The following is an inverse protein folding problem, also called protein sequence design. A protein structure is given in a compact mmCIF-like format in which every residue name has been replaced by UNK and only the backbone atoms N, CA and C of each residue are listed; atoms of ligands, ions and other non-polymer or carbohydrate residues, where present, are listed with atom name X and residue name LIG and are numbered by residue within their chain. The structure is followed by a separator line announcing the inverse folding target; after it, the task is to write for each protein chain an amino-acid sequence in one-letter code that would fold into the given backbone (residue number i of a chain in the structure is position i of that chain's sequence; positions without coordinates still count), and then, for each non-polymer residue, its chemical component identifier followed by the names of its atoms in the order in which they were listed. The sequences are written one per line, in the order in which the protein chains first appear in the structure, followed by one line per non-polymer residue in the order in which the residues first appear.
data_IF_922420366756
#
_entry.id   IF_922420366756
#
_cell.length_a   1.000
_cell.length_b   1.000
_cell.length_c   1.000
_cell.angle_alpha   90.00
_cell.angle_beta   90.00
_cell.angle_gamma   90.00
#
_symmetry.space_group_name_H-M   'P 1'
#
loop_
_entity.id
_entity.type
_entity.pdbx_description
1 polymer ?
#
# COMPACT_ATOMS: atom_id res chain seq x y z
N UNK A 1 24.86 14.41 -23.00
CA UNK A 1 23.09 14.07 -23.28
C UNK A 1 22.19 14.62 -21.75
N UNK A 2 21.39 15.37 -21.91
CA UNK A 2 20.62 15.99 -20.78
C UNK A 2 20.16 14.57 -20.93
N UNK A 3 19.74 14.65 -19.00
CA UNK A 3 18.98 12.99 -18.63
C UNK A 3 17.53 13.93 -18.66
N UNK A 4 17.21 13.00 -18.97
CA UNK A 4 14.90 13.19 -19.14
C UNK A 4 14.49 13.45 -17.89
N UNK A 5 13.91 14.48 -17.54
CA UNK A 5 13.10 14.99 -16.68
C UNK A 5 11.58 14.52 -16.53
N UNK A 6 10.52 14.00 -15.52
CA UNK A 6 9.13 13.91 -15.27
C UNK A 6 8.94 14.79 -14.20
N UNK A 7 7.46 14.78 -14.14
CA UNK A 7 7.06 15.43 -13.14
C UNK A 7 6.71 14.80 -12.14
N UNK A 8 6.86 15.64 -11.46
CA UNK A 8 6.26 15.07 -9.94
C UNK A 8 5.10 15.19 -9.04
N UNK A 9 3.80 13.74 -9.05
CA UNK A 9 3.08 14.64 -8.84
C UNK A 9 2.71 15.19 -7.20
N UNK A 10 1.58 15.55 -6.89
CA UNK A 10 1.07 15.93 -4.94
C UNK A 10 1.16 15.10 -4.72
N UNK A 11 0.94 13.94 -4.81
CA UNK A 11 1.26 12.48 -4.07
C UNK A 11 2.45 11.99 -3.63
N UNK A 12 3.39 11.95 -4.89
CA UNK A 12 4.74 11.92 -5.08
C UNK A 12 5.44 12.34 -3.87
N UNK A 13 5.07 13.72 -3.60
CA UNK A 13 5.76 14.76 -2.43
C UNK A 13 5.37 14.51 -1.41
N UNK A 14 3.76 14.24 -1.05
CA UNK A 14 3.79 13.67 -0.32
C UNK A 14 4.29 12.18 0.38
N UNK A 15 4.25 11.50 -0.07
CA UNK A 15 5.05 9.85 0.04
C UNK A 15 6.33 10.07 0.56
N UNK A 16 6.72 11.40 -0.59
CA UNK A 16 8.74 11.99 -0.32
C UNK A 16 8.39 11.92 1.30
N UNK A 17 7.55 13.04 1.81
CA UNK A 17 7.54 13.64 2.99
C UNK A 17 7.25 12.44 4.14
N UNK A 18 6.20 11.68 3.96
CA UNK A 18 5.84 10.67 4.62
C UNK A 18 7.19 9.72 4.93
N UNK A 19 8.13 9.37 3.85
CA UNK A 19 8.86 8.32 3.87
C UNK A 19 10.20 9.32 4.63
N UNK A 20 10.38 10.33 5.23
CA UNK A 20 11.30 10.76 6.01
C UNK A 20 10.94 10.94 7.36
N UNK A 21 9.51 10.53 7.51
CA UNK A 21 9.17 11.06 8.93
C UNK A 21 8.41 9.78 9.58
N UNK A 22 8.10 8.93 8.69
CA UNK A 22 6.47 8.12 9.50
C UNK A 22 6.93 6.44 9.07
N UNK A 23 7.30 6.02 8.04
CA UNK A 23 7.53 4.79 7.24
C UNK A 23 8.64 5.07 6.25
N UNK A 24 9.30 3.53 6.01
CA UNK A 24 10.22 3.11 5.05
C UNK A 24 9.08 3.01 4.20
N UNK A 25 8.98 3.65 3.02
CA UNK A 25 7.82 4.20 2.01
C UNK A 25 7.96 2.75 0.88
N UNK A 26 7.95 1.96 1.18
CA UNK A 26 7.60 0.26 0.17
C UNK A 26 6.82 -0.59 0.21
N UNK A 27 5.89 -0.79 -0.79
CA UNK A 27 4.23 -1.28 -1.37
C UNK A 27 5.21 -2.48 -1.71
N UNK A 28 5.31 -3.65 -1.64
CA UNK A 28 5.88 -5.02 -1.70
C UNK A 28 4.68 -6.01 -2.21
N UNK A 29 4.85 -7.02 -3.00
CA UNK A 29 3.98 -8.14 -3.22
C UNK A 29 4.64 -9.34 -3.35
N UNK A 30 4.40 -9.93 -2.68
CA UNK A 30 4.75 -11.53 -3.04
C UNK A 30 3.95 -12.55 -3.38
N UNK A 31 4.26 -13.51 -4.64
CA UNK A 31 3.62 -14.19 -5.03
C UNK A 31 4.12 -15.33 -5.43
N UNK A 32 3.22 -16.59 -4.43
CA UNK A 32 3.86 -17.75 -4.94
C UNK A 32 3.60 -18.39 -6.13
N UNK A 33 4.59 -19.34 -6.62
CA UNK A 33 4.36 -19.76 -7.91
C UNK A 33 4.94 -21.75 -8.03
N UNK A 34 4.67 -22.47 -8.35
CA UNK A 34 5.13 -23.61 -8.96
C UNK A 34 6.77 -23.48 -9.62
N UNK A 35 7.43 -24.31 -9.51
CA UNK A 35 8.64 -24.72 -10.55
C UNK A 35 8.40 -24.20 -11.74
N UNK A 36 9.39 -23.28 -12.36
CA UNK A 36 9.09 -22.59 -13.80
C UNK A 36 9.32 -21.18 -14.32
N UNK A 37 9.46 -20.48 -13.18
CA UNK A 37 9.81 -19.13 -13.45
C UNK A 37 11.49 -19.03 -13.71
N UNK A 38 11.68 -18.76 -14.95
CA UNK A 38 12.99 -18.21 -15.87
C UNK A 38 13.11 -16.76 -15.15
N UNK A 39 14.16 -17.21 -14.73
CA UNK A 39 15.89 -16.02 -14.64
C UNK A 39 15.86 -14.82 -15.28
N UNK A 40 15.89 -15.38 -16.91
CA UNK A 40 16.69 -14.83 -17.94
C UNK A 40 15.15 -13.45 -18.38
N UNK A 41 13.82 -14.79 -18.46
CA UNK A 41 12.52 -13.76 -18.79
C UNK A 41 12.37 -12.95 -17.84
N UNK A 42 12.25 -13.54 -16.52
CA UNK A 42 12.05 -12.49 -15.68
C UNK A 42 12.84 -10.92 -15.77
N UNK A 43 14.19 -11.24 -16.03
CA UNK A 43 15.07 -9.54 -15.54
C UNK A 43 14.58 -8.99 -16.87
N UNK A 44 14.72 -9.55 -18.35
CA UNK A 44 14.35 -9.08 -19.30
C UNK A 44 12.61 -8.66 -19.48
N UNK A 45 11.72 -9.06 -18.56
CA UNK A 45 10.64 -8.29 -18.53
C UNK A 45 10.87 -7.08 -17.73
N UNK A 46 11.39 -7.27 -16.33
CA UNK A 46 11.35 -6.29 -15.64
C UNK A 46 12.27 -4.91 -16.33
N UNK A 47 13.30 -4.94 -17.14
CA UNK A 47 13.81 -3.83 -17.86
C UNK A 47 13.19 -3.65 -19.16
N UNK A 48 11.95 -4.35 -19.64
CA UNK A 48 11.07 -3.85 -20.52
C UNK A 48 10.24 -2.54 -19.80
N UNK A 49 9.45 -3.51 -18.46
CA UNK A 49 8.79 -2.61 -17.55
C UNK A 49 9.44 -0.78 -17.50
N UNK A 50 10.60 -1.16 -16.80
CA UNK A 50 11.29 0.17 -16.98
C UNK A 50 11.27 1.13 -18.19
N UNK A 51 11.24 0.55 -19.57
CA UNK A 51 11.24 1.35 -20.76
C UNK A 51 9.69 2.33 -20.84
N UNK A 52 8.68 1.52 -20.92
CA UNK A 52 7.61 1.46 -20.69
C UNK A 52 6.70 2.55 -19.43
N UNK A 53 7.20 2.66 -18.65
CA UNK A 53 7.09 3.26 -16.91
C UNK A 53 8.15 3.91 -16.57
N UNK A 54 8.92 5.08 -16.96
CA UNK A 54 10.24 5.60 -17.08
C UNK A 54 10.41 6.07 -15.91
N UNK A 55 8.98 6.78 -14.69
CA UNK A 55 9.87 7.05 -13.61
C UNK A 55 9.95 5.76 -12.64
N UNK A 56 9.93 4.37 -12.97
CA UNK A 56 10.37 3.62 -11.97
C UNK A 56 11.91 3.07 -12.47
N UNK A 57 12.29 4.02 -13.45
CA UNK A 57 13.60 4.15 -13.88
C UNK A 57 14.23 4.98 -13.43
N UNK A 58 13.40 6.30 -12.60
CA UNK A 58 14.17 8.00 -11.99
C UNK A 58 14.59 7.45 -10.56
N UNK A 59 14.97 8.72 -10.45
CA UNK A 59 15.38 9.58 -9.09
C UNK A 59 14.71 10.35 -8.35
N UNK A 60 14.40 10.78 -7.24
CA UNK A 60 13.13 11.96 -7.20
C UNK A 60 14.82 13.04 -6.68
N UNK A 61 14.23 14.07 -7.17
CA UNK A 61 14.94 15.25 -7.05
C UNK A 61 14.46 16.12 -5.93
N UNK A 62 15.26 16.36 -5.27
CA UNK A 62 14.72 17.29 -4.06
C UNK A 62 15.10 18.59 -4.19
N UNK A 63 14.33 19.34 -4.50
CA UNK A 63 13.79 20.65 -4.60
C UNK A 63 12.74 21.71 -4.31
N UNK A 64 12.82 22.81 -3.91
CA UNK A 64 11.40 23.46 -3.97
C UNK A 64 10.60 23.20 -4.87
N UNK A 65 10.50 22.80 -6.33
CA UNK A 65 9.57 22.18 -7.15
C UNK A 65 10.12 20.63 -7.94
N UNK A 66 10.40 19.54 -7.15
CA UNK A 66 10.69 18.44 -7.08
C UNK A 66 10.48 17.85 -8.71
N UNK A 67 11.19 17.02 -9.02
CA UNK A 67 10.73 16.48 -10.17
C UNK A 67 11.94 15.11 -10.37
N UNK A 68 11.35 14.12 -11.27
CA UNK A 68 11.93 12.77 -11.26
C UNK A 68 13.07 12.91 -12.24
N UNK A 69 14.53 12.55 -12.45
CA UNK A 69 15.25 12.24 -12.98
C UNK A 69 15.67 11.06 -13.68
N UNK A 70 15.59 10.64 -14.47
CA UNK A 70 15.80 9.77 -15.11
C UNK A 70 17.22 9.09 -15.36
N UNK A 71 17.44 7.84 -14.53
CA UNK A 71 18.85 7.12 -13.93
C UNK A 71 19.81 6.96 -15.26
N UNK A 72 20.76 7.18 -15.51
CA UNK A 72 21.51 7.07 -16.08
C UNK A 72 21.96 5.35 -16.43
N UNK A 73 22.05 4.65 -17.67
CA UNK A 73 22.30 3.40 -17.64
C UNK A 73 23.94 2.57 -16.87
N UNK A 74 24.74 3.92 -16.59
CA UNK A 74 25.60 3.38 -15.65
C UNK A 74 25.45 3.09 -14.20
N UNK A 75 24.43 3.25 -13.90
CA UNK A 75 23.62 2.66 -12.33
C UNK A 75 23.91 1.64 -12.16
N UNK A 76 24.62 0.72 -11.63
CA UNK A 76 24.75 -0.83 -11.38
C UNK A 76 23.90 -1.32 -10.47
N UNK A 77 23.06 -0.46 -10.44
CA UNK A 77 22.23 -1.41 -9.03
C UNK A 77 20.90 -2.92 -9.37
N UNK A 78 21.01 -3.55 -9.07
CA UNK A 78 20.64 -5.02 -8.78
C UNK A 78 19.12 -4.84 -8.93
N UNK A 79 18.38 -4.56 -10.15
CA UNK A 79 16.88 -4.51 -10.36
C UNK A 79 16.25 -6.16 -10.22
N UNK A 80 16.50 -6.65 -10.47
CA UNK A 80 16.32 -8.09 -10.34
C UNK A 80 17.26 -9.05 -9.23
N UNK A 81 16.66 -9.52 -8.43
CA UNK A 81 17.72 -10.19 -7.70
C UNK A 81 17.49 -12.22 -7.79
N UNK A 82 17.86 -12.65 -7.14
CA UNK A 82 18.18 -14.33 -7.53
C UNK A 82 19.02 -15.24 -6.67
N UNK A 83 17.91 -15.70 -5.82
CA UNK A 83 18.28 -16.54 -4.44
C UNK A 83 17.62 -18.31 -4.51
N UNK A 84 18.15 -19.15 -4.08
CA UNK A 84 17.88 -20.47 -3.56
C UNK A 84 17.80 -20.70 -2.14
N UNK A 85 16.68 -21.27 -1.83
CA UNK A 85 16.62 -21.70 -0.74
C UNK A 85 15.55 -22.62 -0.57
N UNK A 86 15.69 -23.30 0.90
CA UNK A 86 14.04 -24.48 1.48
C UNK A 86 13.13 -23.89 0.93
N UNK A 87 11.84 -24.78 0.50
CA UNK A 87 10.28 -24.24 0.87
C UNK A 87 9.99 -24.11 1.50
N UNK A 88 10.00 -24.00 3.32
CA UNK A 88 10.38 -24.05 4.39
C UNK A 88 10.62 -22.52 4.52
N UNK A 89 11.45 -21.95 4.38
CA UNK A 89 12.37 -21.02 4.45
C UNK A 89 12.09 -19.73 3.59
N UNK A 90 11.77 -20.05 2.08
CA UNK A 90 11.36 -18.73 1.02
C UNK A 90 10.33 -18.06 1.41
N UNK A 91 9.45 -17.95 2.83
CA UNK A 91 8.61 -16.95 3.34
C UNK A 91 9.58 -15.99 3.83
N UNK A 92 10.44 -16.61 4.88
CA UNK A 92 11.66 -15.69 5.86
C UNK A 92 12.20 -14.71 5.26
N UNK A 93 13.15 -15.26 3.35
CA UNK A 93 14.02 -15.21 2.88
C UNK A 93 12.95 -13.75 2.36
N UNK A 94 12.28 -13.65 1.81
CA UNK A 94 10.97 -13.22 1.25
C UNK A 94 10.47 -12.30 2.15
N UNK A 95 10.49 -11.82 3.54
CA UNK A 95 10.52 -11.03 4.26
C UNK A 95 11.87 -10.55 4.98
N UNK A 96 12.82 -10.58 5.02
CA UNK A 96 13.75 -10.26 4.59
C UNK A 96 14.56 -9.37 4.02
N UNK A 97 14.04 -10.12 2.50
CA UNK A 97 14.30 -9.07 1.55
C UNK A 97 13.12 -8.34 1.52
N UNK A 98 12.13 -7.93 2.10
CA UNK A 98 10.93 -6.77 2.77
C UNK A 98 11.50 -5.54 3.02
N UNK A 99 12.07 -6.71 4.34
CA UNK A 99 12.91 -5.41 5.44
C UNK A 99 14.02 -4.77 4.78
N UNK A 100 15.03 -4.91 4.17
CA UNK A 100 16.03 -4.77 3.32
C UNK A 100 15.74 -3.10 2.89
N UNK A 101 16.01 -2.06 4.02
CA UNK A 101 16.41 -1.09 3.42
C UNK A 101 16.97 -0.26 2.16
N UNK A 102 16.04 0.15 0.65
CA UNK A 102 16.72 0.05 -0.02
C UNK A 102 17.06 2.26 0.29
N UNK A 103 17.84 3.07 -0.44
CA UNK A 103 17.99 4.29 -0.97
C UNK A 103 16.59 4.92 -1.55
N UNK A 104 15.65 5.44 -0.40
CA UNK A 104 14.30 5.89 -1.09
C UNK A 104 14.27 6.60 -2.34
N UNK A 105 15.80 7.64 -2.20
CA UNK A 105 15.44 8.56 -3.26
C UNK A 105 16.24 8.55 -4.69
N UNK A 106 16.94 7.68 -4.74
CA UNK A 106 18.39 7.13 -5.10
C UNK A 106 17.97 5.92 -6.18
N UNK A 107 17.53 4.96 -5.75
CA UNK A 107 16.62 4.15 -6.51
C UNK A 107 16.96 2.80 -6.38
N UNK A 108 16.55 1.94 -7.13
CA UNK A 108 15.41 2.33 -8.27
C UNK A 108 14.54 1.88 -7.33
N UNK A 109 13.19 2.15 -8.27
CA UNK A 109 11.81 2.47 -7.44
C UNK A 109 11.24 1.32 -7.71
N UNK A 110 11.61 0.36 -8.08
CA UNK A 110 11.42 -1.22 -8.26
C UNK A 110 12.71 -2.47 -7.48
N UNK A 111 12.58 -2.91 -7.43
CA UNK A 111 13.12 -4.36 -7.16
C UNK A 111 12.22 -5.82 -7.47
N UNK A 112 12.87 -6.66 -7.96
CA UNK A 112 12.42 -7.92 -7.65
C UNK A 112 13.10 -8.83 -7.03
N UNK A 113 12.71 -10.07 -6.43
CA UNK A 113 13.65 -10.90 -6.30
C UNK A 113 12.87 -12.11 -6.34
N UNK A 114 13.79 -13.33 -7.15
CA UNK A 114 12.82 -14.37 -7.19
C UNK A 114 14.08 -15.62 -6.77
N UNK A 115 13.14 -16.21 -5.19
CA UNK A 115 13.36 -16.80 -4.32
C UNK A 115 13.12 -18.30 -5.03
N UNK A 116 13.88 -19.33 -5.20
CA UNK A 116 13.89 -20.72 -5.64
C UNK A 116 13.75 -21.57 -4.73
N UNK A 117 12.75 -22.74 -4.79
CA UNK A 117 12.78 -23.34 -3.86
C UNK A 117 12.83 -24.83 -4.65
N UNK A 118 12.63 -26.05 -4.10
CA UNK A 118 12.32 -27.27 -4.66
C UNK A 118 10.96 -27.97 -4.97
N UNK A 119 9.89 -27.01 -4.83
CA UNK A 119 8.52 -27.16 -5.02
C UNK A 119 7.81 -26.18 -5.68
N UNK A 120 8.52 -25.27 -5.10
CA UNK A 120 7.38 -23.64 -5.57
C UNK A 120 8.80 -22.81 -5.50
N UNK A 121 8.40 -21.46 -6.28
CA UNK A 121 8.94 -20.22 -5.94
C UNK A 121 8.51 -19.02 -5.41
N UNK A 122 9.18 -18.21 -5.35
CA UNK A 122 8.62 -16.90 -4.69
C UNK A 122 9.02 -15.76 -5.29
N UNK A 123 8.09 -14.89 -6.29
CA UNK A 123 8.75 -13.65 -6.42
C UNK A 123 8.35 -12.78 -5.55
N UNK A 124 9.04 -11.94 -5.16
CA UNK A 124 9.03 -10.21 -4.27
C UNK A 124 8.88 -9.53 -5.29
N UNK A 125 8.23 -8.29 -5.12
CA UNK A 125 8.49 -7.21 -6.21
C UNK A 125 8.19 -6.06 -4.89
N UNK A 126 8.95 -5.81 -4.87
CA UNK A 126 9.49 -4.22 -3.94
C UNK A 126 9.40 -3.03 -4.89
N UNK A 127 8.18 -2.03 -4.54
CA UNK A 127 7.83 -0.90 -5.31
C UNK A 127 7.65 0.09 -4.41
N UNK A 128 8.29 1.24 -4.43
CA UNK A 128 8.49 2.28 -3.89
C UNK A 128 6.87 3.43 -3.89
N UNK A 129 6.24 3.34 -2.65
CA UNK A 129 5.18 4.39 -2.74
C UNK A 129 5.72 5.71 -2.81
N UNK A 130 6.72 6.28 -3.28
CA UNK A 130 6.87 7.08 -3.53
C UNK A 130 6.69 7.74 -4.90
N UNK A 131 6.32 6.37 -5.92
CA UNK A 131 5.91 6.71 -7.24
C UNK A 131 4.32 6.03 -7.56
N UNK A 132 4.24 4.90 -6.55
CA UNK A 132 2.64 4.36 -6.52
C UNK A 132 2.51 3.49 -5.22
N UNK A 133 1.27 3.71 -5.52
CA UNK A 133 0.38 2.76 -4.58
C UNK A 133 -0.03 1.56 -4.69
N UNK A 134 -0.77 0.79 -4.02
CA UNK A 134 -1.17 -0.12 -4.00
C UNK A 134 -2.19 -0.91 -5.21
N UNK A 135 -3.17 -0.05 -5.68
CA UNK A 135 -3.36 -0.48 -7.25
C UNK A 135 -1.76 -0.52 -8.35
N UNK A 136 -1.09 0.63 -8.28
CA UNK A 136 -0.47 0.56 -9.01
C UNK A 136 0.96 -0.33 -9.13
N UNK A 137 0.71 -0.83 -7.84
CA UNK A 137 1.41 -2.92 -7.11
C UNK A 137 0.80 -3.36 -8.35
N UNK A 138 -0.52 -3.90 -7.89
CA UNK A 138 -1.11 -4.81 -8.65
C UNK A 138 -1.74 -4.29 -10.27
N UNK A 139 -1.42 -3.27 -10.94
CA UNK A 139 -0.89 -2.89 -12.86
C UNK A 139 0.49 -3.44 -12.79
N UNK A 140 1.24 -3.17 -12.01
CA UNK A 140 2.72 -3.72 -12.26
C UNK A 140 2.85 -4.78 -12.59
N UNK A 141 2.08 -5.88 -11.25
CA UNK A 141 1.88 -7.33 -11.62
C UNK A 141 1.73 -8.08 -13.05
N UNK A 142 1.01 -7.26 -12.98
CA UNK A 142 -0.28 -7.68 -14.10
C UNK A 142 0.48 -7.33 -16.27
N UNK A 143 1.42 -5.89 -15.60
CA UNK A 143 1.71 -5.61 -17.10
C UNK A 143 3.36 -6.66 -16.66
N UNK A 144 3.89 -6.47 -15.49
CA UNK A 144 5.19 -7.73 -15.77
C UNK A 144 5.03 -8.98 -16.48
N UNK A 145 3.78 -10.01 -15.46
CA UNK A 145 3.10 -11.47 -16.60
C UNK A 145 3.32 -10.88 -17.16
N UNK A 146 2.20 -10.45 -18.22
CA UNK A 146 1.73 -10.16 -19.42
C UNK A 146 3.14 -9.89 -20.45
N UNK A 147 4.44 -9.25 -19.93
CA UNK A 147 5.47 -8.87 -20.71
C UNK A 147 6.36 -10.27 -20.88
N UNK A 148 6.43 -10.66 -19.48
CA UNK A 148 7.22 -12.24 -19.02
C UNK A 148 6.26 -13.21 -20.45
N UNK A 149 5.22 -13.23 -19.98
CA UNK A 149 4.14 -13.86 -21.14
C UNK A 149 4.09 -13.80 -22.89
N UNK A 150 4.22 -12.32 -22.94
CA UNK A 150 5.07 -12.46 -24.45
C UNK A 150 6.43 -12.61 -24.67
N UNK A 151 7.46 -12.21 -23.78
CA UNK A 151 9.03 -13.18 -24.12
C UNK A 151 8.88 -14.34 -24.21
N UNK A 152 7.98 -15.51 -23.60
CA UNK A 152 8.12 -16.85 -23.46
C UNK A 152 7.31 -17.23 -24.72
N UNK A 153 6.80 -16.54 -25.48
CA UNK A 153 6.43 -16.84 -26.74
C UNK A 153 7.15 -16.41 -27.95
N UNK A 154 8.50 -16.05 -27.27
CA UNK A 154 9.30 -15.33 -28.42
C UNK A 154 9.22 -14.57 -29.34
N UNK A 155 7.94 -13.37 -28.37
CA UNK A 155 7.87 -12.00 -29.12
C UNK A 155 9.17 -11.13 -28.95
N UNK A 156 9.65 -10.20 -30.26
CA UNK A 156 10.54 -9.04 -29.98
C UNK A 156 10.51 -8.21 -28.62
N UNK A 157 11.02 -7.76 -28.54
CA UNK A 157 11.35 -6.46 -27.31
C UNK A 157 10.18 -5.75 -28.15
N UNK A 158 10.69 -5.12 -29.54
CA UNK A 158 10.39 -4.00 -30.04
C UNK A 158 8.79 -4.21 -30.11
N UNK A 159 8.50 -5.22 -30.82
CA UNK A 159 7.07 -5.82 -30.64
C UNK A 159 5.94 -5.67 -28.89
N UNK A 160 6.88 -6.20 -28.38
CA UNK A 160 6.26 -6.34 -26.45
C UNK A 160 6.07 -4.64 -26.64
N UNK A 161 7.15 -3.86 -26.56
CA UNK A 161 7.38 -2.11 -26.52
C UNK A 161 5.81 -1.88 -26.89
N UNK A 162 6.20 -1.68 -28.44
CA UNK A 162 4.82 -1.25 -28.99
C UNK A 162 3.41 -1.38 -28.75
N UNK A 163 3.57 -2.88 -28.28
CA UNK A 163 1.76 -3.27 -27.72
C UNK A 163 1.49 -3.16 -26.87
N UNK A 164 2.46 -2.58 -25.47
CA UNK A 164 2.05 -2.04 -24.22
C UNK A 164 2.57 -0.40 -24.10
N UNK A 165 3.16 0.26 -25.15
CA UNK A 165 3.35 1.68 -25.07
C UNK A 165 1.76 2.05 -25.16
N UNK A 166 0.91 2.91 -24.24
CA UNK A 166 0.08 3.58 -24.22
C UNK A 166 0.14 4.84 -25.88
N UNK A 167 -0.83 4.85 -26.59
CA UNK A 167 -0.71 5.45 -27.36
C UNK A 167 -1.18 7.29 -27.29
N UNK A 168 -0.98 7.61 -25.98
CA UNK A 168 -1.36 9.05 -24.82
C UNK A 168 -2.66 8.58 -24.15
N UNK A 169 -2.90 7.87 -23.66
CA UNK A 169 -4.37 7.45 -22.57
C UNK A 169 -3.48 7.57 -21.30
N UNK A 170 -2.39 7.48 -20.92
CA UNK A 170 -1.73 7.09 -19.92
C UNK A 170 -1.51 9.16 -19.02
N UNK A 171 -1.46 9.07 -17.94
CA UNK A 171 -1.24 9.95 -17.38
C UNK A 171 -0.85 9.62 -15.12
N UNK A 172 -0.18 10.40 -14.60
CA UNK A 172 -0.19 10.61 -13.23
C UNK A 172 -0.76 11.32 -12.74
N UNK A 173 -1.28 12.68 -12.68
CA UNK A 173 -1.93 13.22 -12.47
C UNK A 173 -3.34 13.39 -11.30
N UNK A 174 -3.58 14.32 -10.48
CA UNK A 174 -5.18 13.57 -9.83
C UNK A 174 -5.94 14.47 -11.09
N UNK A 175 -5.72 15.29 -11.93
CA UNK A 175 -6.71 16.47 -12.93
C UNK A 175 -8.06 15.58 -13.40
N UNK A 176 -7.89 14.21 -13.93
CA UNK A 176 -8.23 13.26 -14.55
C UNK A 176 -9.85 12.79 -13.87
N UNK A 177 -9.19 12.84 -11.89
CA UNK A 177 -9.73 12.01 -11.19
C UNK A 177 -10.93 13.52 -10.79
N UNK A 178 -10.47 14.82 -10.58
CA UNK A 178 -11.29 15.99 -9.87
C UNK A 178 -12.21 16.18 -11.32
N UNK A 179 -11.80 15.95 -12.53
CA UNK A 179 -12.60 16.17 -13.77
C UNK A 179 -13.95 15.12 -14.14
N UNK A 180 -13.39 13.56 -13.73
CA UNK A 180 -14.55 12.47 -13.58
C UNK A 180 -15.43 12.83 -12.79
N UNK A 181 -15.22 13.42 -11.63
CA UNK A 181 -15.80 13.63 -10.32
C UNK A 181 -16.90 14.90 -10.56
N UNK A 182 -16.80 15.90 -11.50
CA UNK A 182 -17.20 16.82 -11.51
C UNK A 182 -16.84 18.09 -10.44
N UNK A 183 -15.59 17.87 -10.45
CA UNK A 183 -14.78 18.97 -9.39
C UNK A 183 -14.31 20.28 -10.32
N UNK A 184 -14.75 21.40 -10.56
CA UNK A 184 -13.66 22.25 -11.05
C UNK A 184 -13.00 23.11 -10.31
N UNK A 185 -13.35 23.51 -8.77
CA UNK A 185 -12.39 24.07 -8.27
C UNK A 185 -12.24 23.22 -6.93
N UNK A 186 -10.78 22.78 -7.12
CA UNK A 186 -9.88 22.03 -5.82
C UNK A 186 -10.16 22.73 -4.56
N UNK A 187 -10.21 23.90 -4.48
CA UNK A 187 -9.87 24.60 -3.01
C UNK A 187 -11.19 24.63 -2.15
N UNK A 188 -12.49 24.18 -3.04
CA UNK A 188 -13.94 23.93 -2.96
C UNK A 188 -14.17 22.36 -2.46
N UNK A 189 -13.28 21.76 -2.65
CA UNK A 189 -13.62 20.06 -3.02
C UNK A 189 -12.67 19.94 -1.36
N UNK A 190 -11.48 20.06 -0.85
CA UNK A 190 -11.12 20.54 0.55
C UNK A 190 -12.17 20.85 1.67
N UNK A 191 -12.10 19.96 2.70
CA UNK A 191 -13.00 19.70 3.88
C UNK A 191 -12.01 19.59 5.09
N UNK A 192 -11.61 20.50 5.77
CA UNK A 192 -10.45 20.49 6.91
C UNK A 192 -11.05 20.38 7.84
N UNK A 193 -12.78 20.55 8.09
CA UNK A 193 -13.33 20.23 9.00
C UNK A 193 -13.37 18.68 9.76
N UNK A 194 -13.15 17.68 9.00
CA UNK A 194 -13.20 16.00 8.91
C UNK A 194 -12.18 15.66 9.98
N UNK A 195 -11.16 16.21 10.77
CA UNK A 195 -9.75 16.13 11.37
C UNK A 195 -10.14 15.88 12.71
N UNK A 196 -11.34 16.68 13.06
CA UNK A 196 -10.78 17.08 14.42
C UNK A 196 -12.27 16.42 15.43
N UNK A 197 -12.73 15.76 15.53
CA UNK A 197 -13.61 15.27 16.72
C UNK A 197 -13.62 13.84 17.35
N UNK A 198 -12.39 13.42 17.38
CA UNK A 198 -12.83 11.98 17.96
C UNK A 198 -11.13 11.90 18.93
N UNK A 199 -10.79 11.80 20.42
CA UNK A 199 -9.83 11.43 20.89
C UNK A 199 -9.14 10.13 20.25
N UNK A 200 -7.85 10.94 20.00
CA UNK A 200 -6.59 10.10 19.55
C UNK A 200 -6.50 9.23 20.46
N UNK A 201 -6.67 7.97 20.09
CA UNK A 201 -6.36 6.78 20.32
C UNK A 201 -5.10 6.04 19.34
N UNK A 202 -4.40 5.49 19.63
CA UNK A 202 -2.95 4.93 19.40
C UNK A 202 -2.27 3.45 19.42
N UNK A 203 -1.81 2.74 18.42
CA UNK A 203 -1.51 1.83 18.54
C UNK A 203 -0.22 1.31 19.60
N UNK A 204 -0.17 0.76 20.69
CA UNK A 204 0.98 0.82 21.92
C UNK A 204 2.70 0.73 21.23
N UNK A 205 3.08 1.90 21.02
CA UNK A 205 4.66 1.98 21.12
C UNK A 205 5.70 2.91 21.94
N UNK A 206 6.89 2.67 21.82
CA UNK A 206 7.64 3.54 22.53
C UNK A 206 8.89 3.97 21.49
N UNK A 207 8.64 5.29 20.82
CA UNK A 207 8.84 5.86 19.84
C UNK A 207 10.30 5.94 20.58
N UNK A 208 11.15 5.91 19.83
CA UNK A 208 12.69 6.17 20.21
C UNK A 208 13.79 6.04 18.69
N UNK A 209 14.39 4.94 18.50
CA UNK A 209 15.32 4.82 17.29
C UNK A 209 14.80 4.39 15.81
N UNK A 210 13.74 3.65 16.11
CA UNK A 210 13.06 2.20 15.09
C UNK A 210 14.12 1.83 14.21
N UNK A 211 14.69 1.23 15.07
CA UNK A 211 16.63 0.37 14.61
C UNK A 211 15.99 -1.13 13.69
N UNK A 212 15.25 -1.80 14.20
CA UNK A 212 15.14 -3.17 13.65
C UNK A 212 13.91 -3.29 12.55
N UNK A 213 13.96 -3.06 11.17
CA UNK A 213 12.16 -3.18 10.94
C UNK A 213 12.26 -4.51 10.85
N UNK A 214 10.81 -4.98 11.23
CA UNK A 214 10.15 -6.43 11.41
C UNK A 214 8.78 -6.21 10.69
N UNK A 215 8.40 -7.43 9.92
CA UNK A 215 7.25 -7.53 9.41
C UNK A 215 6.16 -9.12 10.00
N UNK A 216 5.24 -8.81 10.22
CA UNK A 216 4.62 -9.73 10.61
C UNK A 216 3.36 -9.98 9.64
N UNK A 217 2.85 -11.32 9.84
CA UNK A 217 1.66 -11.86 8.39
C UNK A 217 1.28 -13.12 9.23
N UNK A 218 -0.44 -12.94 9.22
CA UNK A 218 -1.56 -13.71 9.26
C UNK A 218 -2.41 -13.92 7.62
N UNK A 219 -2.65 -15.12 8.00
CA UNK A 219 -3.42 -15.49 7.20
C UNK A 219 -4.49 -16.22 7.48
N UNK A 220 -5.74 -16.18 6.81
CA UNK A 220 -7.13 -16.77 6.66
C UNK A 220 -6.82 -18.15 6.13
N UNK A 221 -7.55 -19.38 6.11
CA UNK A 221 -7.28 -20.41 5.18
C UNK A 221 -8.59 -20.12 4.22
N UNK A 222 -8.62 -21.23 3.02
CA UNK A 222 -9.42 -20.54 1.67
C UNK A 222 -10.73 -20.46 2.33
N UNK A 223 -10.98 -21.45 3.40
CA UNK A 223 -12.03 -22.45 3.86
C UNK A 223 -12.55 -21.13 4.77
N UNK A 224 -11.77 -20.91 6.25
CA UNK A 224 -11.84 -19.45 6.28
C UNK A 224 -12.61 -18.22 5.96
N UNK A 225 -11.85 -17.90 5.05
CA UNK A 225 -12.24 -16.68 3.98
C UNK A 225 -13.48 -16.96 3.13
N UNK A 226 -13.85 -18.16 3.06
CA UNK A 226 -15.35 -18.21 2.26
C UNK A 226 -16.31 -18.49 2.94
N UNK A 227 -16.23 -18.76 4.42
CA UNK A 227 -16.83 -18.93 5.58
C UNK A 227 -17.26 -17.24 5.91
N UNK A 228 -16.31 -16.84 5.71
CA UNK A 228 -16.21 -14.92 6.05
C UNK A 228 -17.33 -14.54 5.33
N UNK A 229 -17.16 -14.49 3.84
CA UNK A 229 -17.50 -13.91 3.09
C UNK A 229 -18.74 -14.36 2.87
N UNK A 230 -19.17 -15.47 3.02
CA UNK A 230 -20.28 -15.79 3.00
C UNK A 230 -21.02 -14.95 3.96
N UNK A 231 -20.61 -15.20 5.20
CA UNK A 231 -21.47 -14.78 6.18
C UNK A 231 -21.71 -13.21 6.32
N UNK A 232 -20.37 -12.44 5.61
CA UNK A 232 -20.05 -11.11 5.22
C UNK A 232 -21.83 -10.55 4.53
N UNK A 233 -21.86 -11.48 3.30
CA UNK A 233 -23.06 -10.85 2.57
C UNK A 233 -24.36 -11.29 3.51
N UNK A 234 -24.89 -12.26 4.09
CA UNK A 234 -25.64 -12.46 5.16
C UNK A 234 -26.32 -11.51 6.17
N UNK A 235 -24.71 -10.55 6.38
CA UNK A 235 -25.06 -9.30 6.96
C UNK A 235 -25.14 -8.01 6.55
N UNK A 236 -25.49 -8.14 5.00
CA UNK A 236 -25.37 -7.02 4.36
C UNK A 236 -23.94 -6.36 3.88
N UNK A 237 -23.17 -6.04 4.60
CA UNK A 237 -21.98 -5.71 4.77
C UNK A 237 -20.80 -6.00 3.56
N UNK A 238 -20.18 -5.46 3.59
CA UNK A 238 -18.77 -5.49 2.65
C UNK A 238 -17.79 -6.25 3.77
N UNK A 239 -16.92 -6.75 3.22
CA UNK A 239 -15.59 -7.62 3.64
C UNK A 239 -14.79 -6.18 4.27
N UNK A 240 -14.75 -5.33 3.41
CA UNK A 240 -14.40 -3.85 4.49
C UNK A 240 -14.54 -3.30 5.80
N UNK A 241 -15.96 -3.34 5.50
CA UNK A 241 -17.01 -3.09 7.02
C UNK A 241 -16.22 -4.19 7.85
N UNK A 242 -16.51 -5.55 7.59
CA UNK A 242 -16.46 -6.69 8.79
C UNK A 242 -14.78 -6.74 9.25
N UNK A 243 -13.88 -6.59 8.39
CA UNK A 243 -12.01 -6.12 8.52
C UNK A 243 -11.89 -4.95 9.35
N UNK A 244 -12.72 -3.99 9.32
CA UNK A 244 -12.64 -2.34 9.74
C UNK A 244 -13.43 -2.95 11.56
N UNK A 245 -14.57 -3.54 11.35
CA UNK A 245 -14.60 -3.80 12.60
C UNK A 245 -14.00 -4.31 13.62
N UNK A 246 -13.04 -5.90 13.01
CA UNK A 246 -12.15 -6.53 13.61
C UNK A 246 -11.66 -5.68 13.92
N UNK A 247 -10.55 -4.58 13.24
CA UNK A 247 -9.61 -3.63 13.73
C UNK A 247 -9.93 -2.93 14.92
N UNK A 248 -11.62 -2.02 14.95
CA UNK A 248 -11.58 -1.51 16.22
C UNK A 248 -11.91 -2.53 17.27
N UNK A 249 -12.07 -2.89 16.99
CA UNK A 249 -12.43 -3.93 18.55
C UNK A 249 -10.78 -4.81 18.55
N UNK A 250 -9.95 -5.25 17.64
CA UNK A 250 -8.54 -5.64 18.15
C UNK A 250 -8.31 -4.42 18.65
N UNK A 251 -8.19 -3.17 18.25
CA UNK A 251 -7.04 -2.08 18.67
C UNK A 251 -7.60 -1.58 19.79
N UNK A 252 -8.73 -1.47 20.36
CA UNK A 252 -9.55 -1.08 21.33
C UNK A 252 -8.45 -2.10 22.74
N UNK A 253 -8.63 -3.24 22.52
CA UNK A 253 -8.20 -3.43 23.84
C UNK A 253 -6.40 -3.78 24.04
N UNK A 254 -5.79 -3.06 22.93
CA UNK A 254 -4.39 -2.86 23.07
C UNK A 254 -3.75 -1.16 23.13
N UNK A 255 -5.05 -0.09 22.47
CA UNK A 255 -4.75 0.91 22.62
C UNK A 255 -4.57 1.52 23.86
N UNK A 256 -3.00 2.71 23.35
CA UNK A 256 -3.27 3.66 23.95
C UNK A 256 -4.29 5.18 23.98
N UNK A 257 -4.29 5.62 25.14
CA UNK A 257 -5.24 6.88 24.65
C UNK A 257 -5.06 8.40 24.77
N UNK A 258 -5.46 9.50 24.45
CA UNK A 258 -5.44 10.46 25.26
C UNK A 258 -6.06 10.97 25.84
N UNK A 259 -6.25 11.57 27.19
CA UNK A 259 -7.14 12.14 27.97
C UNK A 259 -7.77 13.97 27.57
N UNK A 260 -9.24 13.90 28.06
CA UNK A 260 -9.92 12.95 27.90
C UNK A 260 -10.33 11.81 27.44
N UNK A 261 -10.66 10.91 27.81
CA UNK A 261 -11.38 9.75 26.96
C UNK A 261 -13.04 10.47 26.19
N UNK A 262 -12.81 10.10 24.74
CA UNK A 262 -14.36 9.69 24.15
C UNK A 262 -14.68 8.53 23.87
N UNK A 263 -15.94 8.31 23.76
CA UNK A 263 -16.69 6.91 23.26
C UNK A 263 -16.39 7.09 21.50
N UNK A 264 -15.96 7.98 21.03
CA UNK A 264 -15.67 8.03 19.69
C UNK A 264 -14.34 7.90 19.66
N UNK A 265 -14.02 7.00 18.57
CA UNK A 265 -12.77 6.17 17.90
C UNK A 265 -13.02 6.39 16.62
N UNK A 266 -11.85 6.84 16.43
CA UNK A 266 -11.05 7.18 14.52
C UNK A 266 -9.98 6.28 14.39
N UNK A 267 -9.98 6.29 12.76
CA UNK A 267 -8.75 5.69 11.82
C UNK A 267 -9.10 6.19 11.18
N UNK A 268 -7.54 5.74 10.13
CA UNK A 268 -7.47 6.45 9.29
C UNK A 268 -7.78 5.37 7.57
N UNK A 269 -8.27 5.92 6.77
CA UNK A 269 -8.59 4.24 5.81
C UNK A 269 -8.18 4.81 4.47
N UNK A 270 -7.27 3.97 3.84
CA UNK A 270 -6.93 4.01 2.49
C UNK A 270 -8.17 3.95 1.50
N UNK A 271 -8.44 5.25 0.35
CA UNK A 271 -9.29 4.85 -0.94
C UNK A 271 -8.49 4.70 -2.12
N UNK A 272 -8.92 3.92 -2.87
CA UNK A 272 -8.39 3.99 -4.61
C UNK A 272 -9.61 5.25 -5.28
N UNK A 273 -8.48 6.02 -5.75
CA UNK A 273 -9.33 7.28 -6.42
C UNK A 273 -9.35 6.78 -7.96
N UNK A 274 -8.71 5.71 -8.07
CA UNK A 274 -9.02 4.93 -9.93
C UNK A 274 -10.51 5.24 -9.88
N UNK A 275 -11.49 4.65 -8.73
CA UNK A 275 -12.86 4.71 -8.67
C UNK A 275 -13.93 5.56 -9.04
N UNK A 276 -13.00 6.84 -9.75
CA UNK A 276 -13.68 8.18 -10.14
C UNK A 276 -13.45 7.97 -12.16
N UNK A 277 -12.61 7.30 -12.37
CA UNK A 277 -12.21 6.97 -13.61
C UNK A 277 -13.18 5.98 -14.56
N UNK A 278 -13.40 6.13 -15.95
CA UNK A 278 -14.25 5.63 -16.82
C UNK A 278 -13.64 3.87 -16.54
N UNK A 279 -12.10 3.71 -16.30
CA UNK A 279 -11.55 1.87 -16.81
C UNK A 279 -11.08 1.87 -15.51
N UNK A 280 -11.33 2.30 -14.35
CA UNK A 280 -10.82 2.22 -13.29
C UNK A 280 -8.90 1.95 -13.04
N UNK A 281 -8.70 2.71 -13.96
CA UNK A 281 -7.20 2.41 -14.19
C UNK A 281 -6.33 4.12 -14.89
N UNK A 282 -5.40 4.34 -14.75
CA UNK A 282 -4.85 5.20 -14.79
C UNK A 282 -3.85 4.89 -16.46
N UNK A 283 -3.47 3.73 -16.57
CA UNK A 283 -2.81 2.98 -17.59
C UNK A 283 -1.18 3.17 -16.75
N UNK A 284 -0.79 4.61 -16.15
CA UNK A 284 0.64 4.31 -15.20
C UNK A 284 0.90 3.65 -14.21
N UNK A 285 1.83 3.28 -13.91
CA UNK A 285 2.04 3.04 -12.62
C UNK A 285 2.73 4.58 -11.71
N UNK A 286 1.00 4.58 -10.70
CA UNK A 286 0.83 5.76 -10.18
C UNK A 286 0.44 5.79 -8.96
N UNK A 287 0.75 6.70 -8.01
CA UNK A 287 -0.03 7.18 -6.83
C UNK A 287 -1.66 7.39 -7.07
N UNK A 288 -2.54 6.98 -6.71
CA UNK A 288 -4.19 7.84 -7.24
C UNK A 288 -4.83 7.63 -5.79
N UNK A 289 -4.35 7.47 -4.36
CA UNK A 289 -5.40 7.29 -3.11
C UNK A 289 -5.43 8.57 -3.07
N UNK A 290 -6.68 7.77 -2.01
CA UNK A 290 -7.43 8.74 -0.83
C UNK A 290 -7.18 8.87 0.42
N UNK A 291 -7.63 9.17 1.25
CA UNK A 291 -7.59 9.14 2.96
C UNK A 291 -9.42 9.61 3.27
N UNK A 292 -9.63 8.48 4.48
CA UNK A 292 -10.68 8.87 5.07
C UNK A 292 -10.71 8.58 6.33
N UNK A 293 -11.70 9.55 7.67
CA UNK A 293 -11.27 9.18 8.56
C UNK A 293 -12.87 8.21 9.38
N UNK A 294 -13.11 6.64 9.24
CA UNK A 294 -14.38 6.17 9.64
C UNK A 294 -14.58 7.05 11.23
N UNK A 295 -15.27 7.70 12.10
CA UNK A 295 -15.68 7.61 13.28
C UNK A 295 -16.57 7.02 13.66
N UNK A 296 -16.16 6.22 15.30
CA UNK A 296 -17.56 5.37 15.23
C UNK A 296 -17.74 5.10 16.48
N UNK A 297 -19.12 5.22 17.58
CA UNK A 297 -18.84 5.14 18.89
C UNK A 297 -18.49 3.83 19.10
N UNK A 298 -17.61 3.48 20.30
CA UNK A 298 -17.54 2.38 21.14
C UNK A 298 -17.72 2.28 22.38
N UNK A 299 -18.29 1.08 22.97
CA UNK A 299 -18.49 1.00 24.54
C UNK A 299 -17.19 -0.44 24.97
N UNK A 300 -17.70 -0.17 25.97
CA UNK A 300 -16.35 -1.27 26.31
C UNK A 300 -17.18 -2.73 26.13
N UNK A 301 -18.06 -3.37 26.36
CA UNK A 301 -18.57 -4.94 26.15
C UNK A 301 -19.12 -4.83 24.64
N UNK A 302 -19.39 -4.19 23.54
CA UNK A 302 -19.54 -4.23 22.10
C UNK A 302 -19.45 -5.55 21.64
N UNK A 303 -20.46 -6.67 20.96
CA UNK A 303 -20.71 -7.46 21.01
C UNK A 303 -20.44 -6.94 19.20
N UNK A 304 -19.43 -8.33 18.33
CA UNK A 304 -19.11 -8.09 17.14
C UNK A 304 -20.00 -7.15 16.00
N UNK A 305 -21.45 -7.73 16.22
CA UNK A 305 -22.49 -7.54 15.40
C UNK A 305 -22.75 -5.73 15.70
N UNK A 306 -22.76 -5.37 16.92
CA UNK A 306 -23.16 -3.66 16.91
C UNK A 306 -22.12 -2.61 16.95
N UNK A 307 -21.10 -3.70 17.15
CA UNK A 307 -19.62 -2.81 16.16
C UNK A 307 -19.78 -2.64 14.30
N UNK A 308 -20.04 -3.69 14.35
CA UNK A 308 -20.26 -3.50 12.63
C UNK A 308 -21.69 -2.63 12.19
N UNK A 309 -22.54 -2.73 13.07
CA UNK A 309 -23.27 -1.70 12.26
C UNK A 309 -23.06 -0.33 12.28
N UNK A 310 -22.41 0.51 13.49
CA UNK A 310 -21.70 1.45 13.72
C UNK A 310 -20.91 1.64 12.29
N UNK A 311 -19.68 0.86 12.57
CA UNK A 311 -18.85 1.08 11.37
C UNK A 311 -19.60 0.88 9.89
N UNK A 312 -20.41 0.07 9.72
CA UNK A 312 -21.60 0.14 8.40
C UNK A 312 -22.02 1.55 8.07
N UNK A 313 -22.42 1.60 8.97
CA UNK A 313 -23.18 3.27 8.84
C UNK A 313 -21.91 4.65 8.76
N UNK A 314 -21.25 4.60 9.60
CA UNK A 314 -20.20 5.57 9.29
C UNK A 314 -19.48 5.26 7.71
N UNK A 315 -19.30 4.35 7.47
CA UNK A 315 -18.68 3.67 6.05
C UNK A 315 -19.76 3.98 5.16
N UNK A 316 -20.93 3.86 4.95
CA UNK A 316 -22.28 4.24 3.78
C UNK A 316 -22.24 5.82 3.70
N UNK A 317 -21.99 6.40 4.65
CA UNK A 317 -21.82 7.93 4.92
C UNK A 317 -20.70 8.48 4.14
N UNK A 318 -20.01 7.73 4.19
CA UNK A 318 -18.33 8.10 3.63
C UNK A 318 -18.40 8.12 2.24
N UNK A 319 -18.99 6.92 2.15
CA UNK A 319 -19.60 6.38 0.48
C UNK A 319 -20.41 7.64 0.16
N UNK A 320 -21.24 7.88 0.80
CA UNK A 320 -22.25 8.92 0.14
C UNK A 320 -21.50 10.14 -0.45
N UNK A 321 -20.31 10.43 0.31
CA UNK A 321 -19.48 11.64 0.05
C UNK A 321 -18.29 12.04 -0.75
N UNK A 322 -18.68 11.34 -1.80
CA UNK A 322 -17.17 11.41 -2.53
C UNK A 322 -15.87 10.87 -1.94
N UNK A 323 -15.75 9.51 -1.94
CA UNK A 323 -14.91 9.54 -0.36
C UNK A 323 -13.28 9.65 -1.37
N UNK A 324 -12.52 10.07 -0.28
CA UNK A 324 -10.93 10.43 -1.01
C UNK A 324 -10.64 11.65 -1.32
N UNK A 325 -11.73 12.09 -2.22
CA UNK A 325 -11.51 13.72 -3.18
C UNK A 325 -11.26 14.91 -2.10
N UNK A 326 -11.21 14.66 -1.04
CA UNK A 326 -11.18 15.84 -0.53
C UNK A 326 -9.72 15.74 0.20
N UNK A 327 -9.38 14.51 0.75
CA UNK A 327 -7.60 14.49 1.08
C UNK A 327 -6.75 14.55 -0.19
N UNK A 328 -7.66 14.34 -1.73
CA UNK A 328 -6.88 14.02 -2.51
C UNK A 328 -6.51 16.32 -2.96
N UNK A 329 -7.84 17.03 -2.93
CA UNK A 329 -7.37 18.17 -2.62
C UNK A 329 -6.98 18.78 -1.69
N UNK A 330 -6.25 18.47 -0.68
CA UNK A 330 -5.31 18.85 0.26
C UNK A 330 -3.89 18.35 -0.24
N UNK A 331 -3.86 17.24 -0.72
CA UNK A 331 -2.62 17.22 -1.50
C UNK A 331 -2.53 18.45 -2.33
N UNK A 332 -3.46 18.68 -3.70
CA UNK A 332 -3.15 19.78 -4.28
C UNK A 332 -2.50 20.99 -4.51
N UNK A 333 -3.54 21.16 -2.97
CA UNK A 333 -3.15 22.67 -1.99
C UNK A 333 -1.72 22.62 -1.55
N UNK A 334 -1.50 21.47 -1.17
CA UNK A 334 0.28 21.82 0.08
C UNK A 334 0.86 21.37 -1.22
N UNK A 335 1.06 20.75 -2.21
CA UNK A 335 1.76 20.65 -3.94
C UNK A 335 1.82 22.31 -4.56
N UNK A 336 0.89 23.04 -4.24
CA UNK A 336 1.64 24.72 -4.35
C UNK A 336 2.07 25.41 -3.65
N UNK A 337 2.61 24.56 -2.71
CA UNK A 337 3.47 25.40 -1.66
C UNK A 337 4.98 24.83 -2.10
N UNK A 338 6.13 25.40 -1.18
CA UNK A 338 7.64 24.57 -1.57
C UNK A 338 7.52 24.01 -0.94
N UNK A 339 8.25 23.11 -1.70
CA UNK A 339 8.54 21.15 -0.90
C UNK A 339 9.48 22.16 0.46
N UNK A 340 10.02 23.00 0.99
CA UNK A 340 11.06 23.11 1.82
C UNK A 340 10.01 23.50 3.53
N UNK A 341 9.20 24.31 2.75
CA UNK A 341 8.10 24.84 3.64
C UNK A 341 7.08 23.89 4.01
N UNK A 342 6.30 22.93 3.42
CA UNK A 342 5.58 21.86 3.51
C UNK A 342 6.39 20.84 4.67
N UNK A 343 7.80 20.40 4.48
CA UNK A 343 8.05 19.91 4.98
C UNK A 343 8.66 20.24 6.69
N UNK A 344 9.00 21.47 6.70
CA UNK A 344 8.52 22.06 8.17
C UNK A 344 7.43 21.85 8.95
N UNK A 345 6.68 21.81 7.74
CA UNK A 345 5.02 21.59 8.44
C UNK A 345 5.01 19.85 9.13
N UNK A 346 5.13 19.42 8.23
CA UNK A 346 5.26 17.32 8.79
C UNK A 346 6.34 17.40 9.38
N UNK A 347 7.48 18.22 9.89
CA UNK A 347 8.27 17.93 10.62
C UNK A 347 7.90 18.16 12.01
N UNK A 348 6.87 19.38 12.06
CA UNK A 348 6.20 19.91 13.45
C UNK A 348 5.35 18.80 13.66
N UNK A 349 4.55 18.05 12.74
CA UNK A 349 3.90 17.26 13.32
C UNK A 349 4.42 15.86 13.67
N UNK A 350 5.23 15.80 13.29
CA UNK A 350 6.13 14.09 13.71
C UNK A 350 6.40 14.82 14.64
N UNK A 351 7.25 15.89 15.16
CA UNK A 351 7.81 16.10 16.26
C UNK A 351 6.77 16.33 17.29
N UNK A 352 5.27 16.82 17.49
CA UNK A 352 4.46 16.54 17.79
C UNK A 352 3.80 15.11 18.68
N UNK A 353 4.13 14.22 17.60
CA UNK A 353 3.43 12.97 17.29
C UNK A 353 4.51 12.14 18.33
N UNK A 354 5.55 12.30 18.06
CA UNK A 354 6.59 11.75 18.91
C UNK A 354 6.79 12.15 20.50
N UNK A 355 6.23 13.62 20.55
CA UNK A 355 6.37 14.04 22.37
C UNK A 355 4.76 13.48 23.20
N UNK A 356 3.46 13.09 22.14
CA UNK A 356 2.89 12.50 22.69
C UNK A 356 2.93 10.92 22.75
N UNK A 357 3.67 10.00 21.83
CA UNK A 357 3.74 8.81 21.85
C UNK A 357 2.37 8.04 20.91
N UNK A 358 1.57 9.34 20.11
CA UNK A 358 0.19 9.07 19.50
C UNK A 358 0.53 9.59 18.07
N UNK A 359 -0.05 8.36 17.39
CA UNK A 359 -0.59 9.01 15.93
C UNK A 359 -1.65 8.28 15.56
N UNK A 360 -2.23 8.23 14.50
CA UNK A 360 -3.76 8.02 14.08
C UNK A 360 -3.51 6.49 13.37
N UNK A 361 -3.65 5.12 14.01
CA UNK A 361 -4.30 4.12 13.71
C UNK A 361 -4.33 4.10 11.96
N UNK A 362 -3.39 3.08 11.31
CA UNK A 362 -4.37 3.46 9.82
C UNK A 362 -4.68 1.76 9.32
N UNK A 363 -5.56 1.54 8.23
CA UNK A 363 -5.63 0.37 8.01
C UNK A 363 -6.06 0.75 6.38
N UNK A 364 -5.28 -0.09 5.70
CA UNK A 364 -5.40 0.05 3.96
C UNK A 364 -5.54 -1.43 3.47
N UNK A 365 -6.80 -1.16 2.65
CA UNK A 365 -7.36 -2.62 2.33
C UNK A 365 -7.25 -2.36 0.55
N UNK A 366 -5.88 -3.44 0.65
CA UNK A 366 -5.80 -3.61 -0.60
C UNK A 366 -7.00 -4.24 -1.37
N UNK A 367 -7.76 -4.87 -1.04
CA UNK A 367 -8.94 -6.04 -1.89
C UNK A 367 -8.20 -7.08 -2.30
N UNK A 368 -8.82 -7.53 -3.46
CA UNK A 368 -8.32 -8.84 -4.62
C UNK A 368 -7.10 -7.95 -5.10
N UNK A 369 -5.85 -8.98 -5.29
CA UNK A 369 -5.01 -8.67 -5.88
C UNK A 369 -4.80 -8.93 -7.51
N UNK A 370 -6.12 -9.53 -7.51
CA UNK A 370 -6.21 -9.74 -9.29
C UNK A 370 -7.74 -10.01 -9.07
N UNK A 371 -8.22 -10.12 -10.58
CA UNK A 371 -9.64 -10.65 -10.70
C UNK A 371 -9.35 -12.01 -11.81
N UNK A 372 -8.43 -12.29 -12.10
CA UNK A 372 -7.89 -12.62 -13.37
C UNK A 372 -6.69 -13.61 -12.85
N UNK A 373 -6.04 -15.12 -13.20
CA UNK A 373 -5.35 -15.38 -12.43
C UNK A 373 -3.68 -14.93 -13.20
N UNK A 374 -2.88 -14.62 -12.40
CA UNK A 374 -1.46 -13.73 -12.46
C UNK A 374 -0.42 -15.08 -13.25
N UNK A 375 -0.40 -15.16 -14.46
CA UNK A 375 0.26 -15.80 -15.55
C UNK A 375 1.56 -14.89 -15.89
N UNK A 376 2.71 -16.29 -15.64
CA UNK A 376 3.72 -16.02 -16.50
C UNK A 376 4.14 -16.78 -17.21
N UNK A 377 4.16 -16.70 -18.48
CA UNK A 377 3.91 -17.63 -19.28
C UNK A 377 2.75 -18.24 -19.48
N UNK A 378 3.47 -20.08 -18.88
CA UNK A 378 2.15 -20.89 -18.40
C UNK A 378 2.42 -21.34 -17.37
N UNK A 379 3.37 -20.43 -16.56
CA UNK A 379 3.11 -20.73 -14.69
C UNK A 379 2.14 -19.46 -14.40
N UNK A 380 0.87 -20.23 -13.27
CA UNK A 380 -0.03 -19.46 -12.71
C UNK A 380 0.44 -19.41 -11.04
N UNK A 381 0.39 -17.81 -10.50
CA UNK A 381 0.80 -18.08 -9.40
C UNK A 381 -1.02 -18.44 -8.32
N UNK A 382 -0.46 -19.26 -7.43
CA UNK A 382 -1.36 -20.10 -6.46
C UNK A 382 -1.58 -19.19 -4.99
N UNK A 383 -0.82 -18.46 -4.91
CA UNK A 383 -1.04 -17.70 -3.55
C UNK A 383 -0.25 -16.65 -3.82
N UNK A 384 -1.00 -15.23 -2.72
CA UNK A 384 0.20 -13.92 -3.05
C UNK A 384 -0.83 -13.28 -1.82
N UNK A 385 0.23 -12.08 -1.61
CA UNK A 385 -0.06 -10.78 -0.45
C UNK A 385 0.17 -9.64 -1.20
N UNK A 386 0.15 -8.82 -0.43
CA UNK A 386 0.55 -7.26 -0.79
C UNK A 386 1.36 -6.89 0.49
N UNK A 387 2.57 -6.18 1.07
CA UNK A 387 2.37 -5.69 2.27
C UNK A 387 2.04 -4.00 2.30
N UNK A 388 2.10 -3.21 3.45
CA UNK A 388 1.92 -2.07 3.36
C UNK A 388 3.63 -1.32 3.75
N UNK A 389 3.12 -0.11 3.70
CA UNK A 389 4.87 0.34 4.26
C UNK A 389 5.27 -0.23 6.01
N UNK A 390 6.13 -0.32 6.05
CA UNK A 390 7.31 -0.38 7.33
C UNK A 390 6.89 0.75 8.12
N UNK A 391 6.08 1.20 8.79
CA UNK A 391 5.98 2.09 9.89
C UNK A 391 7.18 2.40 10.69
N UNK A 392 7.41 3.48 10.78
CA UNK A 392 8.12 3.88 12.60
C UNK A 392 7.18 4.36 13.29
N UNK A 393 7.67 4.12 14.58
CA UNK A 393 6.77 4.25 15.65
C UNK A 393 6.27 5.98 15.59
N UNK A 394 5.36 6.70 16.51
CA UNK A 394 4.33 5.65 16.65
C UNK A 394 3.33 5.62 15.64
N UNK A 395 3.78 5.81 14.25
CA UNK A 395 2.63 5.68 13.28
C UNK A 395 2.62 3.89 13.23
N UNK A 396 1.37 3.46 12.84
CA UNK A 396 0.64 2.04 12.48
C UNK A 396 0.01 1.99 11.32
N UNK A 397 0.25 1.02 10.36
CA UNK A 397 -0.38 1.20 9.45
C UNK A 397 -0.59 -0.92 9.25
N UNK A 398 -1.70 -1.53 9.27
CA UNK A 398 -1.96 -2.72 8.86
C UNK A 398 -2.52 -2.66 7.21
N UNK A 399 -2.10 -3.69 7.22
CA UNK A 399 -2.49 -3.49 5.23
C UNK A 399 -3.38 -5.45 5.28
N UNK A 400 -4.21 -5.53 4.52
CA UNK A 400 -4.85 -6.62 4.46
C UNK A 400 -4.95 -6.95 2.56
N UNK A 401 -4.79 -7.58 2.29
CA UNK A 401 -5.64 -8.33 0.94
C UNK A 401 -5.60 -9.49 0.49
N UNK A 402 -6.26 -9.66 -0.81
CA UNK A 402 -6.60 -11.32 -1.03
C UNK A 402 -6.11 -11.89 -1.84
N UNK A 403 -5.68 -13.12 -2.60
CA UNK A 403 -5.70 -14.06 -4.00
C UNK A 403 -5.77 -15.13 -3.58
N UNK A 404 -7.02 -15.63 -4.46
CA UNK A 404 -7.18 -16.98 -4.90
C UNK A 404 -7.79 -17.55 -3.50
N UNK A 405 -8.65 -16.78 -3.16
CA UNK A 405 -9.85 -16.88 -1.84
C UNK A 405 -8.74 -16.95 -0.39
N UNK A 406 -7.65 -17.09 -0.56
CA UNK A 406 -6.92 -16.40 0.73
C UNK A 406 -6.82 -14.86 1.46
N UNK A 407 -7.17 -14.56 2.32
CA UNK A 407 -7.53 -13.13 3.13
C UNK A 407 -5.91 -13.01 3.76
N UNK A 408 -5.22 -11.79 3.86
CA UNK A 408 -3.79 -11.77 4.25
C UNK A 408 -3.88 -10.74 5.39
N UNK A 409 -3.58 -10.52 6.11
CA UNK A 409 -2.77 -9.22 6.94
C UNK A 409 -1.65 -9.37 7.37
N UNK A 410 -0.63 -7.71 7.24
CA UNK A 410 0.30 -7.42 7.21
C UNK A 410 0.31 -6.25 7.82
N UNK A 411 2.10 -6.54 8.93
CA UNK A 411 1.82 -4.86 9.31
C UNK A 411 3.78 -5.00 9.44
N UNK A 412 4.37 -3.58 8.82
CA UNK A 412 5.78 -4.04 8.88
C UNK A 412 5.85 -2.82 10.38
N UNK A 413 6.77 -2.73 10.98
CA UNK A 413 7.14 -2.14 11.90
C UNK A 413 8.40 -2.13 12.59
N UNK A 414 9.09 -1.50 13.44
CA UNK A 414 10.30 -1.59 14.00
C UNK A 414 10.70 -1.76 15.17
N UNK A 415 10.93 -2.62 15.37
CA UNK A 415 11.43 -3.48 17.05
C UNK A 415 12.78 -1.71 17.37
N UNK A 416 13.00 -1.87 18.62
CA UNK A 416 12.23 -2.59 19.81
C UNK A 416 10.64 -1.22 19.76
N UNK A 417 11.11 -0.29 19.53
CA UNK A 417 9.94 0.95 19.92
C UNK A 417 8.37 0.08 19.50
N UNK A 418 8.29 -0.76 18.84
CA UNK A 418 6.98 -1.36 18.61
C UNK A 418 6.96 -2.98 18.65
N UNK A 419 6.89 -3.71 19.77
CA UNK A 419 7.28 -5.04 20.13
C UNK A 419 6.89 -6.25 19.47
N UNK A 420 7.33 -7.02 18.91
CA UNK A 420 6.66 -8.05 18.27
C UNK A 420 6.00 -8.90 19.00
N UNK A 421 5.55 -9.10 20.01
CA UNK A 421 4.59 -9.87 20.69
C UNK A 421 3.55 -8.94 20.80
N UNK A 422 3.18 -7.58 20.97
CA UNK A 422 1.72 -6.78 20.79
C UNK A 422 1.51 -7.03 19.31
N UNK A 423 1.93 -6.74 17.96
CA UNK A 423 1.87 -7.37 16.46
C UNK A 423 0.99 -8.29 16.53
N UNK A 424 1.68 -9.38 16.75
CA UNK A 424 1.59 -10.62 16.90
C UNK A 424 0.35 -11.16 17.51
N UNK A 425 -0.28 -10.65 18.69
CA UNK A 425 -1.23 -11.00 19.70
C UNK A 425 -2.50 -9.57 18.68
N UNK A 426 -1.99 -8.56 18.38
CA UNK A 426 -3.19 -8.05 17.73
C UNK A 426 -3.62 -8.74 16.58
N UNK A 427 -2.68 -9.36 15.68
CA UNK A 427 -3.06 -10.03 14.21
C UNK A 427 -3.98 -10.95 14.67
N UNK A 428 -3.52 -11.88 15.71
CA UNK A 428 -3.95 -12.97 16.20
C UNK A 428 -5.50 -12.46 16.67
N UNK A 429 -5.57 -11.79 17.54
CA UNK A 429 -7.26 -10.91 18.26
C UNK A 429 -7.86 -11.02 16.45
N UNK A 430 -7.05 -10.16 15.76
CA UNK A 430 -7.81 -9.76 14.25
C UNK A 430 -8.27 -11.36 13.54
N UNK A 431 -7.56 -12.26 13.40
CA UNK A 431 -7.78 -13.54 12.64
C UNK A 431 -8.85 -14.04 13.88
N UNK A 432 -8.68 -14.52 15.03
CA UNK A 432 -9.24 -15.32 16.24
C UNK A 432 -11.00 -14.59 15.73
N UNK A 433 -11.13 -13.19 15.91
CA UNK A 433 -12.68 -12.84 15.53
C UNK A 433 -13.10 -13.25 14.13
N UNK A 434 -12.13 -12.96 13.00
CA UNK A 434 -12.62 -13.39 12.16
C UNK A 434 -13.04 -14.63 11.27
N UNK A 435 -11.71 -15.84 11.79
CA UNK A 435 -12.06 -17.40 11.85
C UNK A 435 -13.80 -17.75 12.43
N UNK A 436 -14.20 -17.01 13.34
CA UNK A 436 -15.36 -17.67 13.96
C UNK A 436 -16.38 -17.06 13.62
N UNK A 437 -16.74 -16.35 12.12
CA UNK A 437 -17.57 -15.83 11.51
C UNK A 437 -18.12 -16.78 9.95
#
# INVERSE_FOLDING_TARGET
MKQRKYPVTPQDRMNYILGLYSANQQINAVLYFPIGISKKLLEQSVRITLQLQPVLNSRFVESDMPYWEERSSSTNSPICLFAEGNDENLEMMAIDFIKESGNPIQGPMIQTKLLRGTLKNVLVVKLSHLCSDGAGVKEYINLLGAIYTQLSLRQSKDQIIKKFDPENEEFRDQSPVFKYAGITDIKSAYRPNQEQQAALWSFPSKPNKNTYPEMAVRRLSHEQTLRLTQWTKAQKATLNDVIMTAYFQSLSQFAVYTEPRTAEKMIGLTIDLRRYLPNHTTGSICNLSGMEMPVIKMENDDSFNQTLVRVKESMDTIKSQNPGLSSAAGMELLASKKLSEVKKMYKQQYELALQMGMALPLLTNFGSIADEPIMFGEVQAQDGYITSPIMYAPFFTMGASSYNGRLTFTIGYHSPDTTKEKVEQFLESMVNQLSKL
#
